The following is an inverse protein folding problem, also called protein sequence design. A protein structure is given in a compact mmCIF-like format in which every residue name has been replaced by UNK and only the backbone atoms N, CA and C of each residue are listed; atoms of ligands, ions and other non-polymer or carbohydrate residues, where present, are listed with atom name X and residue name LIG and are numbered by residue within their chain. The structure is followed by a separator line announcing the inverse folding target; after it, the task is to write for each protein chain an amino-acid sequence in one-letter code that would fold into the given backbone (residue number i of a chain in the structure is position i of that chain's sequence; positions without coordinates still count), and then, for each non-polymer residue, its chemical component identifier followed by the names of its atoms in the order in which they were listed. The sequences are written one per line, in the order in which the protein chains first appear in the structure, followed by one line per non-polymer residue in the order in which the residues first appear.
data_IF_807288623466
#
_entry.id   IF_807288623466
#
_cell.length_a   1.000
_cell.length_b   1.000
_cell.length_c   1.000
_cell.angle_alpha   90.00
_cell.angle_beta   90.00
_cell.angle_gamma   90.00
#
_symmetry.space_group_name_H-M   'P 1'
#
loop_
_entity.id
_entity.type
_entity.pdbx_description
1 polymer ?
#
# COMPACT_ATOMS: atom_id res chain seq x y z
N UNK A 1 -4.24 -5.83 -27.93
CA UNK A 1 -3.52 -5.47 -26.58
C UNK A 1 -3.29 -6.86 -26.50
N UNK A 2 -2.03 -7.29 -25.64
CA UNK A 2 -1.16 -8.08 -25.66
C UNK A 2 -1.86 -8.89 -24.42
N UNK A 3 -1.66 -9.96 -23.90
CA UNK A 3 -1.60 -9.95 -22.53
C UNK A 3 -0.79 -9.44 -21.47
N UNK A 4 -0.15 -9.31 -21.80
CA UNK A 4 1.38 -8.51 -21.07
C UNK A 4 0.88 -7.29 -20.91
N UNK A 5 0.00 -6.59 -21.66
CA UNK A 5 -0.71 -5.44 -22.02
C UNK A 5 -1.21 -4.90 -20.38
N UNK A 6 -2.34 -6.35 -20.44
CA UNK A 6 -3.32 -6.25 -19.80
C UNK A 6 -2.75 -6.27 -18.40
N UNK A 7 -1.61 -7.30 -18.10
CA UNK A 7 -1.13 -7.14 -16.76
C UNK A 7 -0.44 -6.08 -16.55
N UNK A 8 0.13 -5.59 -17.49
CA UNK A 8 0.47 -3.99 -16.92
C UNK A 8 -0.22 -3.16 -16.41
N UNK A 9 -1.53 -2.80 -17.08
CA UNK A 9 -2.56 -2.29 -16.70
C UNK A 9 -3.12 -2.56 -15.49
N UNK A 10 -3.31 -4.19 -15.20
CA UNK A 10 -3.49 -4.40 -13.64
C UNK A 10 -2.71 -4.33 -12.73
N UNK A 11 -1.61 -4.28 -13.07
CA UNK A 11 -0.53 -4.08 -12.20
C UNK A 11 -0.28 -2.43 -11.76
N UNK A 12 -0.40 -2.08 -12.31
CA UNK A 12 -0.41 -0.36 -11.78
C UNK A 12 -1.33 0.31 -11.41
N UNK A 13 -2.84 -0.52 -12.00
CA UNK A 13 -4.02 0.03 -11.54
C UNK A 13 -4.09 -0.70 -9.98
N UNK A 14 -3.56 -2.17 -9.57
CA UNK A 14 -3.35 -2.28 -8.54
C UNK A 14 -3.11 -1.63 -7.69
N UNK A 15 -1.45 -0.75 -8.09
CA UNK A 15 -0.75 -0.37 -7.12
C UNK A 15 -1.37 1.08 -6.66
N UNK A 16 -1.78 1.50 -7.69
CA UNK A 16 -2.12 3.06 -7.52
C UNK A 16 -3.44 2.85 -6.37
N UNK A 17 -4.66 1.84 -6.42
CA UNK A 17 -5.28 1.32 -5.59
C UNK A 17 -4.71 1.01 -4.01
N UNK A 18 -3.64 0.20 -4.10
CA UNK A 18 -3.05 -0.32 -2.99
C UNK A 18 -2.56 0.58 -1.97
N UNK A 19 -1.76 2.29 -2.98
CA UNK A 19 -1.31 3.16 -2.38
C UNK A 19 -2.36 4.01 -1.26
N UNK A 20 -3.89 4.11 -2.39
CA UNK A 20 -4.70 4.86 -2.02
C UNK A 20 -5.68 4.27 -0.77
N UNK A 21 -5.72 2.84 -0.69
CA UNK A 21 -6.75 2.16 0.41
C UNK A 21 -5.96 1.72 1.06
N UNK A 22 -4.89 1.19 0.81
CA UNK A 22 -4.15 0.38 2.29
C UNK A 22 -3.15 1.84 2.36
N UNK A 23 -2.26 2.37 1.92
CA UNK A 23 -1.06 2.88 2.83
C UNK A 23 -1.39 4.23 3.18
N UNK A 24 -2.39 5.11 2.65
CA UNK A 24 -2.87 6.44 3.10
C UNK A 24 -3.44 6.23 4.21
N UNK A 25 -4.37 5.63 4.38
CA UNK A 25 -4.92 5.53 6.12
C UNK A 25 -3.63 5.39 6.79
N UNK A 26 -3.01 4.52 6.56
CA UNK A 26 -2.15 4.26 7.76
C UNK A 26 -1.17 5.51 7.71
N UNK A 27 -0.69 6.34 6.87
CA UNK A 27 -0.16 7.07 7.19
C UNK A 27 -0.83 8.42 7.99
N UNK A 28 -2.06 8.41 7.77
CA UNK A 28 -2.85 9.94 8.19
C UNK A 28 -2.96 9.21 9.55
N UNK A 29 -2.81 7.66 10.08
CA UNK A 29 -3.05 7.54 11.26
C UNK A 29 -1.95 7.72 12.40
N UNK A 30 -0.25 7.79 11.57
CA UNK A 30 0.81 7.94 12.24
C UNK A 30 0.64 9.53 12.46
N UNK A 31 0.59 10.17 11.03
CA UNK A 31 0.25 12.12 11.26
C UNK A 31 -0.31 12.62 12.18
N UNK A 32 -1.29 11.70 12.49
CA UNK A 32 -2.44 12.13 13.75
C UNK A 32 -1.71 11.82 14.98
N UNK A 33 -0.79 10.63 15.45
CA UNK A 33 -0.17 10.47 16.59
C UNK A 33 1.08 11.73 16.59
N UNK A 34 2.26 10.87 15.55
CA UNK A 34 3.42 11.90 15.95
C UNK A 34 3.55 13.44 15.34
N UNK A 35 2.43 13.71 14.64
CA UNK A 35 2.54 14.98 13.58
C UNK A 35 4.02 15.16 12.68
N UNK A 36 4.37 13.88 12.17
CA UNK A 36 5.10 14.48 11.61
C UNK A 36 5.81 12.95 10.53
N UNK A 37 5.96 12.49 9.58
CA UNK A 37 6.83 11.41 8.84
C UNK A 37 8.11 11.97 8.06
N UNK A 38 9.52 11.52 8.22
CA UNK A 38 10.30 12.13 8.17
C UNK A 38 10.34 11.91 6.37
N UNK A 39 10.37 10.20 5.76
CA UNK A 39 10.45 9.60 4.96
C UNK A 39 8.96 9.40 4.45
N UNK A 40 8.00 10.53 4.65
CA UNK A 40 6.83 10.32 3.97
C UNK A 40 6.73 9.77 2.10
N UNK A 41 7.63 10.97 0.97
CA UNK A 41 7.99 10.15 -0.05
C UNK A 41 8.26 9.36 -0.49
N UNK A 42 9.29 9.04 0.35
CA UNK A 42 10.10 7.33 0.48
C UNK A 42 9.04 6.47 0.80
N UNK A 43 8.54 6.42 1.86
CA UNK A 43 7.38 5.14 2.06
C UNK A 43 6.22 5.11 0.69
N UNK A 44 5.76 6.10 -0.12
CA UNK A 44 5.24 6.24 -1.19
C UNK A 44 5.56 5.53 -2.21
N UNK A 45 7.16 5.91 -2.56
CA UNK A 45 7.86 5.36 -3.69
C UNK A 45 7.90 3.91 -3.76
N UNK A 46 8.62 3.62 -2.71
CA UNK A 46 8.82 2.54 -2.27
C UNK A 46 7.75 1.23 -2.09
N UNK A 47 6.52 2.10 -1.50
CA UNK A 47 5.08 0.55 -1.43
C UNK A 47 4.61 1.34 -2.98
N UNK A 48 4.54 1.60 -3.44
CA UNK A 48 3.78 1.90 -5.43
C UNK A 48 4.97 1.13 -5.94
N UNK A 49 6.05 1.11 -5.83
CA UNK A 49 7.37 0.07 -6.65
C UNK A 49 6.65 -1.42 -6.72
N UNK A 50 6.75 -1.82 -5.35
CA UNK A 50 6.56 -3.14 -4.46
C UNK A 50 5.32 -3.57 -4.90
N UNK A 51 4.07 -2.27 -4.69
CA UNK A 51 2.60 -3.16 -5.11
C UNK A 51 2.90 -3.36 -6.96
N UNK A 52 3.14 -2.95 -7.88
CA UNK A 52 3.51 -3.11 -9.13
C UNK A 52 3.59 -5.14 -9.43
N UNK A 53 4.89 -5.04 -8.27
CA UNK A 53 5.73 -6.31 -8.63
C UNK A 53 4.83 -7.33 -7.78
N UNK A 54 4.07 -6.96 -6.48
CA UNK A 54 3.64 -7.64 -5.93
C UNK A 54 2.05 -7.02 -5.93
N UNK A 55 1.43 -6.92 -7.03
CA UNK A 55 0.18 -6.74 -7.48
C UNK A 55 -0.82 -8.25 -7.37
N UNK A 56 -0.77 -9.09 -7.49
CA UNK A 56 -1.84 -10.32 -7.71
C UNK A 56 -2.05 -10.63 -6.22
N UNK A 57 -0.87 -10.38 -5.32
CA UNK A 57 -0.97 -10.94 -3.80
C UNK A 57 -1.39 -9.44 -3.25
N UNK A 58 -1.37 -8.13 -3.54
CA UNK A 58 -1.80 -6.81 -2.62
C UNK A 58 -3.18 -6.74 -3.13
N UNK A 59 -3.99 -7.13 -4.66
CA UNK A 59 -5.06 -7.10 -4.83
C UNK A 59 -6.44 -7.44 -4.49
N UNK A 60 -5.96 -8.61 -3.46
CA UNK A 60 -6.94 -9.18 -2.38
C UNK A 60 -6.84 -8.64 -1.31
N UNK A 61 -6.29 -7.73 -0.51
CA UNK A 61 -6.15 -6.82 0.42
C UNK A 61 -7.16 -5.52 0.02
N UNK A 62 -7.01 -5.39 -1.02
CA UNK A 62 -7.67 -4.12 -1.67
C UNK A 62 -8.85 -4.39 -1.82
N UNK A 63 -9.31 -5.39 -2.31
CA UNK A 63 -10.84 -5.91 -2.39
C UNK A 63 -11.67 -6.52 -1.53
N UNK A 64 -10.87 -7.04 -0.51
CA UNK A 64 -11.59 -7.74 0.80
C UNK A 64 -11.01 -7.20 1.94
N UNK A 65 -11.56 -6.28 2.45
CA UNK A 65 -12.10 -5.65 3.37
C UNK A 65 -11.27 -6.19 4.66
N UNK A 66 -11.49 -7.12 5.02
CA UNK A 66 -10.98 -8.01 6.49
C UNK A 66 -9.72 -8.31 6.18
N UNK A 67 -9.24 -8.47 4.63
CA UNK A 67 -7.55 -8.62 4.27
C UNK A 67 -7.12 -7.54 4.57
N UNK A 68 -7.95 -6.03 3.56
CA UNK A 68 -7.58 -4.81 3.64
C UNK A 68 -6.75 -4.58 5.48
N UNK A 69 -7.71 -4.16 5.99
CA UNK A 69 -8.06 -4.38 7.68
C UNK A 69 -6.64 -5.04 8.10
N UNK A 70 -6.24 -6.27 8.00
CA UNK A 70 -5.22 -6.78 8.38
C UNK A 70 -3.60 -6.38 8.06
N UNK A 71 -3.89 -6.30 6.81
CA UNK A 71 -2.38 -5.35 5.74
C UNK A 71 -2.16 -4.19 6.35
N UNK A 72 -3.37 -2.94 6.50
CA UNK A 72 -2.99 -2.27 7.20
C UNK A 72 -2.25 -2.19 8.67
N UNK A 73 -2.75 -2.85 9.72
CA UNK A 73 -2.70 -3.24 10.98
C UNK A 73 -1.13 -3.58 10.68
N UNK A 74 -0.50 -5.00 10.22
CA UNK A 74 0.97 -5.21 9.88
C UNK A 74 1.34 -4.08 9.03
N UNK A 75 1.23 -3.32 8.67
CA UNK A 75 1.87 -2.28 7.45
C UNK A 75 1.95 -1.07 8.85
N UNK A 76 1.45 -0.65 9.20
CA UNK A 76 1.46 0.41 10.39
C UNK A 76 2.81 -0.21 11.54
N UNK A 77 2.16 -1.80 12.28
CA UNK A 77 3.58 -2.32 12.70
C UNK A 77 4.62 -2.48 12.31
N UNK A 78 4.85 -3.03 11.34
CA UNK A 78 6.02 -2.60 10.39
C UNK A 78 6.95 -1.90 9.93
N UNK A 79 6.17 -0.52 9.82
CA UNK A 79 6.49 0.92 9.36
C UNK A 79 6.83 1.52 10.63
N UNK A 80 6.40 1.63 11.73
CA UNK A 80 6.37 2.32 13.07
C UNK A 80 6.14 1.22 14.00
N UNK A 81 7.44 0.58 14.41
CA UNK A 81 7.39 0.42 15.38
C UNK A 81 8.07 0.62 16.66
N UNK A 82 6.59 0.97 17.66
CA UNK A 82 6.88 1.34 18.96
C UNK A 82 7.84 0.34 20.01
N UNK A 83 8.72 0.96 20.58
CA UNK A 83 9.86 0.69 20.86
C UNK A 83 9.29 0.11 22.45
#
# INVERSE_FOLDING_TARGET
MSFTDWYLLFSLTTAICAVWELLVPVMNTEKEEMGKIDAETLIYLVFFTMSIILAPLVFLSCIIPSMGDRFKNSLYNGLFPKE
#
